data_IF_812103933305
#
_entry.id   IF_812103933305
#
_cell.length_a   1.000
_cell.length_b   1.000
_cell.length_c   1.000
_cell.angle_alpha   90.00
_cell.angle_beta   90.00
_cell.angle_gamma   90.00
#
_symmetry.space_group_name_H-M   'P 1'
#
loop_
_entity.id
_entity.type
_entity.pdbx_description
1 polymer ?
#
# COMPACT_ATOMS: atom_id res chain seq x y z
N UNK A 1 -12.32 -3.25 17.03
CA UNK A 1 -13.28 -3.06 15.64
C UNK A 1 -14.05 -2.89 16.28
N UNK A 2 -14.98 -3.87 16.91
CA UNK A 2 -16.28 -4.00 17.16
C UNK A 2 -16.68 -3.14 17.94
N UNK A 3 -15.62 -2.43 19.09
CA UNK A 3 -16.45 -1.43 19.87
C UNK A 3 -16.19 -0.02 19.42
N UNK A 4 -14.92 0.17 19.00
CA UNK A 4 -15.13 2.02 18.39
C UNK A 4 -14.55 1.57 16.62
N UNK A 5 -15.90 1.37 15.84
CA UNK A 5 -15.22 1.06 14.92
C UNK A 5 -14.98 2.32 13.81
N UNK A 6 -15.46 3.42 14.08
CA UNK A 6 -15.39 4.80 13.63
C UNK A 6 -14.03 5.19 13.81
N UNK A 7 -13.20 5.04 15.13
CA UNK A 7 -11.71 5.41 15.87
C UNK A 7 -10.73 4.26 14.79
N UNK A 8 -11.51 3.26 14.88
CA UNK A 8 -10.47 2.05 14.22
C UNK A 8 -10.14 2.53 12.65
N UNK A 9 -11.28 2.94 11.60
CA UNK A 9 -11.28 3.39 10.35
C UNK A 9 -10.58 4.43 10.05
N UNK A 10 -10.66 5.56 11.26
CA UNK A 10 -9.95 7.28 10.92
C UNK A 10 -8.15 6.48 11.14
N UNK A 11 -8.20 5.77 11.98
CA UNK A 11 -6.68 4.92 11.64
C UNK A 11 -5.82 3.82 10.80
N UNK A 12 -7.19 3.96 9.78
CA UNK A 12 -6.45 2.65 8.68
C UNK A 12 -6.74 3.11 7.83
N UNK A 13 -5.69 3.20 6.86
CA UNK A 13 -5.62 3.38 5.21
C UNK A 13 -5.88 1.59 4.47
N UNK A 14 -7.26 1.77 3.63
CA UNK A 14 -7.02 0.20 3.28
C UNK A 14 -6.76 0.58 1.61
N UNK A 15 -5.98 0.01 0.49
CA UNK A 15 -6.46 0.13 -0.75
C UNK A 15 -6.57 -1.57 -1.55
N UNK A 16 -7.38 -1.71 -2.26
CA UNK A 16 -7.43 -2.56 -2.99
C UNK A 16 -6.88 -2.95 -4.33
N UNK A 17 -6.39 -4.02 -5.02
CA UNK A 17 -5.52 -4.15 -6.41
C UNK A 17 -6.15 -3.37 -7.32
N UNK A 18 -7.82 -3.04 -6.96
CA UNK A 18 -8.12 -2.32 -8.27
C UNK A 18 -9.09 -1.48 -7.58
N UNK A 19 -8.62 -0.32 -7.36
CA UNK A 19 -9.37 0.74 -6.57
C UNK A 19 -10.55 1.58 -7.18
N UNK A 20 -12.02 1.40 -7.22
CA UNK A 20 -12.91 1.82 -7.31
C UNK A 20 -12.92 3.43 -7.44
N UNK A 21 -12.75 4.49 -8.45
CA UNK A 21 -12.51 5.48 -8.51
C UNK A 21 -13.53 6.65 -8.39
N UNK A 22 -13.64 7.84 -8.32
CA UNK A 22 -15.36 8.71 -8.73
C UNK A 22 -14.95 9.29 -9.95
N UNK A 23 -14.89 8.95 -10.94
CA UNK A 23 -14.19 9.31 -12.36
C UNK A 23 -14.92 10.79 -13.02
N UNK A 24 -15.57 11.19 -12.12
CA UNK A 24 -16.29 12.96 -12.56
C UNK A 24 -15.91 13.71 -11.85
N UNK A 25 -14.83 13.41 -11.16
CA UNK A 25 -13.90 14.37 -10.27
C UNK A 25 -12.71 14.66 -10.74
N UNK A 26 -11.77 15.34 -10.43
CA UNK A 26 -10.26 15.83 -10.35
C UNK A 26 -10.02 15.39 -9.47
N UNK A 27 -8.37 14.60 -9.55
CA UNK A 27 -7.49 14.06 -8.41
C UNK A 27 -7.44 14.90 -7.28
N UNK A 28 -7.69 16.40 -7.52
CA UNK A 28 -7.21 17.62 -6.32
C UNK A 28 -9.01 17.24 -5.15
N UNK A 29 -9.76 16.98 -6.63
CA UNK A 29 -11.44 16.74 -5.57
C UNK A 29 -11.02 15.55 -4.87
N UNK A 30 -10.65 14.36 -5.06
CA UNK A 30 -10.54 13.60 -4.63
C UNK A 30 -9.45 13.51 -3.01
N UNK A 31 -8.55 14.22 -3.64
CA UNK A 31 -7.48 14.19 -2.41
C UNK A 31 -8.34 14.78 -0.97
N UNK A 32 -8.69 15.95 -1.87
CA UNK A 32 -9.71 16.78 -0.68
C UNK A 32 -10.54 16.07 -0.18
N UNK A 33 -11.23 15.68 -0.78
CA UNK A 33 -12.45 14.83 -0.38
C UNK A 33 -11.66 13.46 0.94
N UNK A 34 -10.94 13.14 0.78
CA UNK A 34 -9.78 12.34 1.75
C UNK A 34 -9.65 12.96 2.82
N UNK A 35 -8.93 14.27 2.66
CA UNK A 35 -8.58 15.10 3.48
C UNK A 35 -9.66 15.54 4.94
N UNK A 36 -10.95 15.58 4.24
CA UNK A 36 -12.24 15.57 4.65
C UNK A 36 -12.53 14.46 5.45
N UNK A 37 -12.55 13.26 5.42
CA UNK A 37 -13.09 12.13 5.55
C UNK A 37 -12.06 11.44 6.80
N UNK A 38 -10.67 11.86 6.73
CA UNK A 38 -9.80 12.02 7.68
C UNK A 38 -9.23 12.58 8.31
N UNK A 39 -10.08 13.98 8.69
CA UNK A 39 -10.01 15.37 9.32
C UNK A 39 -9.19 15.59 9.31
N UNK A 40 -8.09 15.55 8.47
CA UNK A 40 -6.71 16.28 7.65
C UNK A 40 -6.69 17.55 8.37
N UNK A 41 -5.93 18.62 9.43
CA UNK A 41 -6.11 20.02 8.97
C UNK A 41 -5.73 20.59 7.88
N UNK A 42 -6.75 21.68 8.11
CA UNK A 42 -6.96 22.56 6.71
C UNK A 42 -5.56 22.88 6.62
N UNK A 43 -4.90 23.89 7.45
CA UNK A 43 -3.27 24.16 7.38
C UNK A 43 -2.25 23.14 6.66
N UNK A 44 -2.61 21.68 6.68
CA UNK A 44 -1.43 21.36 6.24
C UNK A 44 -1.75 20.15 5.20
N UNK A 45 -3.40 20.64 4.39
CA UNK A 45 -3.92 19.74 3.35
C UNK A 45 -2.50 20.08 2.33
N UNK A 46 -2.60 20.88 2.02
CA UNK A 46 -1.81 21.78 0.73
C UNK A 46 -0.16 21.22 1.41
N UNK A 47 0.42 21.17 1.79
CA UNK A 47 2.06 20.84 2.39
C UNK A 47 1.64 19.11 1.99
N UNK A 48 0.69 18.83 2.75
CA UNK A 48 0.68 17.04 2.56
C UNK A 48 0.91 16.52 1.21
N UNK A 49 -0.75 17.12 0.49
CA UNK A 49 -0.75 16.88 -1.11
C UNK A 49 0.26 16.92 -1.51
N UNK A 50 0.67 17.74 -1.70
CA UNK A 50 2.08 18.61 -2.21
C UNK A 50 3.17 17.39 -2.42
N UNK A 51 3.72 17.16 -0.77
CA UNK A 51 4.34 16.25 -1.03
C UNK A 51 4.22 15.05 -1.41
N UNK A 52 3.18 14.51 -1.54
CA UNK A 52 3.13 13.04 -1.89
C UNK A 52 2.91 13.02 -3.84
N UNK A 53 2.07 13.88 -4.19
CA UNK A 53 2.00 14.43 -5.46
C UNK A 53 3.96 14.37 -6.04
N UNK A 54 4.27 14.90 -5.96
CA UNK A 54 5.59 15.57 -6.28
C UNK A 54 6.71 13.85 -6.33
N UNK A 55 6.40 13.55 -5.34
CA UNK A 55 7.15 12.38 -5.11
C UNK A 55 6.85 11.49 -5.44
N UNK A 56 5.18 10.93 -6.46
CA UNK A 56 4.91 10.12 -6.70
C UNK A 56 4.53 10.92 -8.51
N UNK A 57 4.66 12.12 -8.45
CA UNK A 57 5.14 12.61 -9.73
C UNK A 57 3.37 12.69 -10.77
N UNK A 58 2.65 12.96 -9.53
CA UNK A 58 1.69 13.50 -9.99
C UNK A 58 1.02 14.71 -10.16
N UNK A 59 1.42 15.83 -9.73
CA UNK A 59 1.45 16.70 -9.31
C UNK A 59 0.55 18.03 -10.40
N UNK A 60 1.03 17.74 -11.56
CA UNK A 60 0.62 18.34 -12.91
C UNK A 60 -0.26 17.79 -13.41
N UNK A 61 -1.07 16.28 -12.92
CA UNK A 61 -2.36 15.98 -13.52
C UNK A 61 -3.52 16.06 -12.41
N UNK A 62 -3.05 16.62 -11.22
CA UNK A 62 -4.14 16.70 -10.02
C UNK A 62 -5.33 17.65 -10.46
N UNK A 63 -5.68 18.35 -11.60
CA UNK A 63 -6.27 19.40 -11.92
C UNK A 63 -7.18 18.26 -13.29
N UNK A 64 -6.59 17.28 -13.46
CA UNK A 64 -7.25 16.75 -14.48
C UNK A 64 -8.27 15.82 -14.22
N UNK A 65 -9.83 15.32 -14.57
CA UNK A 65 -10.61 14.14 -14.31
C UNK A 65 -10.01 13.02 -14.24
N UNK A 66 -10.18 12.33 -12.99
CA UNK A 66 -10.28 10.38 -12.59
C UNK A 66 -10.34 9.76 -13.87
N UNK A 67 -11.19 9.91 -14.39
CA UNK A 67 -11.47 9.31 -15.98
C UNK A 67 -10.87 9.44 -17.02
N UNK A 68 -9.66 10.48 -17.61
CA UNK A 68 -8.42 10.63 -18.02
C UNK A 68 -7.12 9.64 -17.15
N UNK A 69 -7.26 9.45 -16.25
CA UNK A 69 -6.27 8.73 -15.61
C UNK A 69 -5.80 7.31 -16.33
N UNK A 70 -4.55 6.95 -16.22
CA UNK A 70 -4.19 5.50 -16.29
C UNK A 70 -3.95 4.73 -15.78
N UNK A 71 -3.95 3.54 -15.59
CA UNK A 71 -4.42 2.54 -14.17
C UNK A 71 -3.06 3.18 -13.35
N UNK A 72 -1.99 3.23 -13.53
CA UNK A 72 -0.88 3.49 -12.77
C UNK A 72 -0.97 5.02 -12.17
N UNK A 73 -1.73 5.80 -13.09
CA UNK A 73 -1.89 7.35 -12.24
C UNK A 73 -3.21 6.99 -11.24
N UNK A 74 -3.98 6.05 -11.20
CA UNK A 74 -5.14 6.19 -10.24
C UNK A 74 -4.63 5.45 -8.85
N UNK A 75 -3.49 4.30 -9.30
CA UNK A 75 -2.79 3.77 -8.26
C UNK A 75 -2.34 4.33 -7.74
N UNK A 76 -1.60 5.68 -8.39
CA UNK A 76 -0.94 7.01 -7.46
C UNK A 76 -1.41 7.18 -7.04
N UNK A 77 -2.96 8.07 -6.55
CA UNK A 77 -3.67 8.79 -6.75
C UNK A 77 -4.45 8.29 -4.91
N UNK A 78 -4.82 6.84 -5.41
CA UNK A 78 -5.31 6.50 -4.13
C UNK A 78 -4.17 5.89 -3.09
N UNK A 79 -2.79 5.58 -3.30
CA UNK A 79 -1.61 5.82 -2.44
C UNK A 79 -1.30 7.03 -2.06
N UNK A 80 -1.61 8.09 -2.77
CA UNK A 80 -1.12 9.52 -2.03
C UNK A 80 -2.44 9.68 -1.01
N UNK A 81 -3.40 9.47 -1.15
CA UNK A 81 -4.44 9.75 -0.65
C UNK A 81 -4.56 8.75 0.95
N UNK A 82 -3.99 7.61 0.60
CA UNK A 82 -4.03 6.46 1.90
C UNK A 82 -2.66 7.19 2.65
N UNK A 83 -1.56 7.71 2.54
CA UNK A 83 -0.74 8.46 3.07
C UNK A 83 -0.64 10.00 3.38
N UNK A 84 -1.82 10.60 3.12
CA UNK A 84 -1.94 12.30 3.42
C UNK A 84 -2.55 12.17 4.99
N UNK A 85 -3.22 11.26 5.66
CA UNK A 85 -3.51 11.05 6.95
C UNK A 85 -3.15 10.64 8.04
N UNK A 86 -1.76 10.06 7.69
CA UNK A 86 -0.66 9.12 8.49
C UNK A 86 -1.40 8.06 9.17
N UNK A 87 -1.62 6.95 8.62
CA UNK A 87 -2.26 6.09 9.45
C UNK A 87 -1.46 5.32 10.37
N UNK A 88 -2.62 4.59 11.02
CA UNK A 88 -1.14 3.57 11.86
C UNK A 88 -1.46 2.53 11.98
N UNK A 89 -2.20 1.93 10.93
CA UNK A 89 -2.48 0.57 10.35
C UNK A 89 -2.91 1.09 8.53
N UNK A 90 -1.65 1.00 7.48
CA UNK A 90 -1.90 0.84 6.12
C UNK A 90 -1.89 -1.27 6.02
N UNK A 91 -3.02 -0.95 4.91
CA UNK A 91 -3.54 -2.21 4.33
C UNK A 91 -3.71 -1.93 2.83
N UNK A 92 -2.48 -3.22 2.25
CA UNK A 92 -2.44 -3.05 0.71
C UNK A 92 -2.18 -4.47 0.15
N UNK A 93 -3.60 -4.06 -0.88
CA UNK A 93 -3.48 -5.30 -1.75
C UNK A 93 -2.93 -5.06 -3.38
N UNK A 94 -1.78 -5.76 -3.52
CA UNK A 94 -0.63 -5.91 -4.53
C UNK A 94 -0.09 -4.30 -4.59
N UNK A 95 0.19 -3.62 -4.11
CA UNK A 95 0.41 -2.22 -4.18
C UNK A 95 1.75 -1.47 -5.10
N UNK A 96 2.50 -2.32 -5.88
CA UNK A 96 3.28 -2.24 -6.47
C UNK A 96 2.80 -2.41 -8.30
N UNK A 97 1.77 -3.39 -8.11
CA UNK A 97 0.98 -3.72 -9.80
C UNK A 97 0.88 -2.62 -10.57
N UNK A 98 1.03 -1.80 -11.76
CA UNK A 98 0.76 -0.77 -12.48
C UNK A 98 1.91 0.18 -12.01
N UNK A 99 2.99 0.88 -11.43
CA UNK A 99 3.60 1.51 -10.94
C UNK A 99 5.01 1.13 -11.99
N UNK A 100 5.30 2.18 -12.22
CA UNK A 100 6.82 2.48 -12.18
C UNK A 100 7.77 2.45 -11.95
N UNK A 101 9.21 2.16 -11.98
CA UNK A 101 10.42 1.68 -11.70
C UNK A 101 10.42 2.82 -10.40
N UNK A 102 10.42 3.82 -11.35
CA UNK A 102 10.65 5.29 -9.61
C UNK A 102 9.36 4.99 -8.76
N UNK A 103 8.20 5.02 -9.35
CA UNK A 103 7.20 5.23 -8.37
C UNK A 103 7.39 4.37 -7.31
N UNK A 104 7.82 3.03 -7.78
CA UNK A 104 7.69 1.61 -6.89
C UNK A 104 8.75 1.81 -5.74
N UNK A 105 10.24 2.40 -6.17
CA UNK A 105 11.08 2.66 -5.25
C UNK A 105 10.62 3.80 -4.19
N UNK A 106 10.08 4.95 -5.22
CA UNK A 106 9.10 5.47 -3.92
C UNK A 106 8.13 5.43 -2.91
N UNK A 107 7.60 4.73 -3.36
CA UNK A 107 6.74 4.10 -2.47
C UNK A 107 7.12 3.04 -1.38
N UNK A 108 8.03 2.14 -1.54
CA UNK A 108 9.22 1.50 -0.47
C UNK A 108 9.56 2.15 0.38
N UNK A 109 10.04 3.66 -0.40
CA UNK A 109 10.53 4.79 0.65
C UNK A 109 9.69 5.31 1.81
N UNK A 110 8.47 5.37 1.57
CA UNK A 110 8.03 5.65 1.84
C UNK A 110 6.58 5.08 3.13
N UNK A 111 6.79 3.45 2.97
CA UNK A 111 6.15 2.76 3.47
C UNK A 111 7.45 2.56 4.48
N UNK A 112 8.99 2.62 4.57
CA UNK A 112 9.28 2.50 5.06
C UNK A 112 9.60 3.55 6.47
N UNK A 113 9.15 5.27 5.67
CA UNK A 113 9.19 6.50 6.72
C UNK A 113 8.22 5.77 7.33
N UNK A 114 6.76 5.45 7.23
CA UNK A 114 5.87 5.59 7.94
C UNK A 114 5.65 4.28 9.10
N UNK A 115 6.62 3.09 8.96
CA UNK A 115 7.26 2.34 9.55
C UNK A 115 8.34 2.47 10.57
N UNK A 116 8.61 3.75 10.51
CA UNK A 116 9.86 4.29 11.28
C UNK A 116 9.02 5.29 11.90
N UNK A 117 7.80 6.06 11.81
CA UNK A 117 7.40 6.90 12.49
C UNK A 117 5.96 5.88 13.27
N UNK A 118 6.25 4.77 13.35
CA UNK A 118 5.45 3.75 14.87
C UNK A 118 4.02 3.19 14.03
N UNK A 119 4.15 3.47 12.71
CA UNK A 119 2.83 2.38 11.97
C UNK A 119 3.21 0.97 12.00
N UNK A 120 1.90 0.29 11.48
CA UNK A 120 2.38 -1.09 10.80
C UNK A 120 1.61 -0.97 9.30
N UNK A 121 2.59 -1.54 8.24
CA UNK A 121 2.22 -2.27 7.14
C UNK A 121 1.67 -3.54 7.06
N UNK A 122 0.28 -4.06 6.41
CA UNK A 122 0.62 -5.30 6.04
C UNK A 122 -0.30 -4.93 4.40
N UNK A 123 0.68 -5.98 3.58
CA UNK A 123 0.23 -6.02 2.09
C UNK A 123 0.56 -7.53 1.86
N UNK A 124 -0.43 -7.37 0.23
CA UNK A 124 -0.28 -8.71 -0.64
C UNK A 124 0.81 -8.63 -1.42
N UNK A 125 1.61 -9.89 -1.93
CA UNK A 125 2.20 -9.55 -2.96
C UNK A 125 2.24 -11.29 -3.19
N UNK A 126 2.87 -10.95 -4.66
CA UNK A 126 3.23 -12.31 -5.34
C UNK A 126 4.93 -12.21 -6.15
N UNK A 127 5.38 -10.88 -5.59
CA UNK A 127 6.61 -10.88 -5.78
C UNK A 127 7.65 -10.99 -4.35
N UNK A 128 8.14 -12.12 -4.74
CA UNK A 128 8.50 -12.54 -3.59
C UNK A 128 10.03 -11.48 -3.22
N UNK A 129 10.49 -11.14 -4.28
CA UNK A 129 12.15 -10.17 -3.76
C UNK A 129 11.68 -9.30 -3.58
N UNK A 130 10.33 -8.70 -3.24
CA UNK A 130 10.26 -7.03 -2.67
C UNK A 130 9.68 -7.49 -1.42
N UNK A 131 8.87 -8.51 -0.88
CA UNK A 131 8.46 -9.00 0.26
C UNK A 131 9.87 -9.46 1.31
N UNK A 132 10.75 -9.90 0.90
CA UNK A 132 11.99 -10.48 1.64
C UNK A 132 12.75 -9.10 1.24
N UNK A 133 12.92 -8.23 0.84
CA UNK A 133 13.50 -6.66 0.32
C UNK A 133 13.00 -5.74 2.03
N UNK A 134 11.44 -6.10 2.17
CA UNK A 134 10.67 -4.67 2.62
C UNK A 134 10.13 -5.31 4.19
N UNK A 135 9.48 -6.97 4.19
CA UNK A 135 9.13 -7.26 4.94
C UNK A 135 9.80 -7.82 6.74
N UNK A 136 9.35 -7.23 7.40
CA UNK A 136 10.15 -7.50 8.88
C UNK A 136 9.40 -9.08 8.95
N UNK A 137 8.30 -9.60 8.44
CA UNK A 137 7.54 -10.98 8.85
C UNK A 137 7.25 -11.24 7.61
N UNK A 138 6.53 -12.40 7.12
CA UNK A 138 6.05 -12.68 6.52
C UNK A 138 5.01 -14.09 6.21
N UNK A 139 3.88 -13.99 5.66
CA UNK A 139 2.77 -15.21 5.87
C UNK A 139 2.72 -15.98 4.51
N UNK A 140 3.10 -16.95 4.15
CA UNK A 140 2.99 -18.11 3.37
C UNK A 140 1.70 -18.49 3.05
N UNK A 141 0.81 -18.23 1.93
CA UNK A 141 -0.70 -18.73 1.83
C UNK A 141 -0.79 -19.42 0.78
N UNK A 142 -1.29 -20.65 0.49
CA UNK A 142 -1.33 -21.87 -0.60
C UNK A 142 -2.87 -22.29 -0.44
N UNK A 143 -3.40 -21.88 -1.79
CA UNK A 143 -4.68 -22.64 -1.78
C UNK A 143 -5.74 -21.86 -0.69
N UNK A 144 -5.56 -21.10 -0.26
CA UNK A 144 -6.82 -20.36 1.30
C UNK A 144 -6.27 -20.56 2.61
N UNK A 145 -4.63 -21.46 2.56
CA UNK A 145 -4.59 -22.04 3.60
C UNK A 145 -3.17 -21.25 4.25
N UNK A 146 -3.27 -21.05 5.57
CA UNK A 146 -1.77 -20.37 6.13
C UNK A 146 -0.52 -21.73 5.85
N UNK A 147 -0.02 -21.73 5.52
CA UNK A 147 1.30 -22.52 5.69
C UNK A 147 2.26 -22.86 6.21
N UNK A 148 2.57 -21.09 6.59
CA UNK A 148 3.74 -20.68 7.18
C UNK A 148 3.64 -19.27 7.79
N UNK A 149 4.32 -18.76 8.56
CA UNK A 149 3.90 -17.66 9.05
C UNK A 149 5.30 -16.98 10.04
N UNK A 150 5.81 -16.20 9.87
CA UNK A 150 7.18 -15.79 11.15
C UNK A 150 7.72 -14.54 10.86
N UNK A 151 9.26 -14.19 11.32
CA UNK A 151 10.19 -13.10 10.85
C UNK A 151 11.00 -13.55 9.24
N UNK A 152 11.40 -12.75 8.81
CA UNK A 152 11.78 -12.78 7.39
C UNK A 152 13.08 -13.93 7.26
N UNK A 153 13.90 -14.06 9.21
CA UNK A 153 15.34 -14.38 9.12
C UNK A 153 14.28 -15.92 9.42
N UNK A 154 13.76 -16.09 10.25
CA UNK A 154 12.64 -17.39 10.21
C UNK A 154 12.54 -18.40 9.73
N UNK A 155 11.93 -17.84 8.33
CA UNK A 155 11.31 -18.10 7.17
C UNK A 155 12.20 -18.32 6.00
N UNK A 156 13.40 -17.71 6.02
CA UNK A 156 14.32 -17.72 4.66
C UNK A 156 15.30 -18.87 5.45
N UNK A 157 15.85 -18.64 6.67
CA UNK A 157 16.71 -19.29 7.08
C UNK A 157 18.21 -18.43 6.26
N UNK A 158 18.96 -19.74 5.55
CA UNK A 158 19.87 -19.54 5.02
C UNK A 158 19.74 -19.52 3.22
N UNK A 159 18.01 -19.72 2.93
CA UNK A 159 17.40 -19.85 1.64
C UNK A 159 17.33 -18.36 0.99
N UNK A 160 16.57 -18.07 -0.32
CA UNK A 160 15.73 -17.07 -0.86
C UNK A 160 14.41 -17.36 -0.13
N UNK A 161 14.04 -16.42 -0.37
CA UNK A 161 12.19 -16.49 0.12
C UNK A 161 11.69 -17.32 -1.42
N UNK A 162 12.01 -17.32 -2.34
CA UNK A 162 11.66 -18.15 -3.38
C UNK A 162 11.81 -19.35 -3.39
N UNK A 163 12.83 -19.96 -2.90
CA UNK A 163 13.30 -20.90 -2.69
C UNK A 163 12.24 -21.86 -1.91
N UNK A 164 12.32 -21.17 -0.39
CA UNK A 164 11.04 -22.06 0.36
C UNK A 164 9.58 -21.65 0.05
N UNK A 165 9.26 -21.02 -0.76
CA UNK A 165 8.51 -20.60 -1.37
C UNK A 165 8.20 -22.32 -2.13
N UNK A 166 8.67 -22.32 -3.15
CA UNK A 166 8.36 -23.49 -3.93
C UNK A 166 8.39 -24.81 -3.03
N UNK A 167 9.58 -24.73 -2.48
CA UNK A 167 9.37 -25.99 -1.57
C UNK A 167 8.17 -26.77 -0.75
N UNK A 168 7.55 -25.34 -0.33
CA UNK A 168 6.09 -25.44 0.46
C UNK A 168 4.77 -25.48 -0.75
N UNK A 169 5.41 -25.25 -1.99
CA UNK A 169 4.09 -25.33 -2.81
C UNK A 169 4.39 -27.25 -3.76
N UNK A 170 5.99 -27.54 -3.58
CA UNK A 170 5.93 -28.64 -4.04
C UNK A 170 5.66 -29.98 -2.80
N UNK A 171 5.44 -29.56 -1.43
CA UNK A 171 5.37 -30.69 -0.06
C UNK A 171 3.59 -30.63 -0.72
N UNK A 172 2.97 -29.78 -0.98
CA UNK A 172 1.81 -29.62 -0.86
C UNK A 172 0.54 -30.67 -2.12
N UNK A 173 1.98 -30.49 -3.30
CA UNK A 173 1.64 -31.35 -4.65
C UNK A 173 1.76 -32.56 -3.91
N UNK A 174 2.22 -33.30 -3.07
CA UNK A 174 3.06 -34.57 -2.57
C UNK A 174 1.65 -35.28 -1.97
N UNK A 175 0.70 -34.85 -1.22
CA UNK A 175 -0.12 -35.27 -0.23
C UNK A 175 -1.68 -34.64 -0.84
#
# INVERSE_FOLDING_TARGET
VKDEPVKCKSMTAYIPDNPDLYDYITGIQYLNYMCDMFSVPAKERVSRIQKYADVLKLTDSLGDLISSYSHGMKQKLVLIGAFIHSPHLLVLDEPFVGLDPEASFHLKKMMRELCDAGAAIFFSTHVLEVAEKLCDRVTIINNGKLIESGTMEEIKGSHSLEDVFMEVVENERQV
#
